data_IF_688945985319
#
_entry.id   IF_688945985319
#
_cell.length_a   1.000
_cell.length_b   1.000
_cell.length_c   1.000
_cell.angle_alpha   90.00
_cell.angle_beta   90.00
_cell.angle_gamma   90.00
#
_symmetry.space_group_name_H-M   'P 1'
#
loop_
_entity.id
_entity.type
_entity.pdbx_description
1 polymer ?
#
# COMPACT_ATOMS: atom_id res chain seq x y z
N UNK A 1 -32.62 4.95 -4.07
CA UNK A 1 -31.46 5.28 -3.77
C UNK A 1 -31.92 6.92 -3.61
N UNK A 2 -30.84 7.30 -2.39
CA UNK A 2 -31.56 8.85 -2.08
C UNK A 2 -30.45 9.67 -3.02
N UNK A 3 -30.61 10.17 -3.81
CA UNK A 3 -30.21 11.32 -4.52
C UNK A 3 -29.24 12.20 -3.82
N UNK A 4 -29.35 12.52 -2.77
CA UNK A 4 -28.92 13.70 -2.04
C UNK A 4 -27.09 12.67 -1.90
N UNK A 5 -27.41 11.29 -1.17
CA UNK A 5 -25.96 10.26 -0.82
C UNK A 5 -25.34 10.11 -2.91
N UNK A 6 -25.64 10.33 -3.69
CA UNK A 6 -24.85 10.56 -5.24
C UNK A 6 -23.99 11.67 -5.35
N UNK A 7 -25.37 12.76 -4.93
CA UNK A 7 -24.72 14.51 -5.39
C UNK A 7 -23.41 14.58 -4.18
N UNK A 8 -23.23 14.00 -3.19
CA UNK A 8 -22.77 14.36 -2.21
C UNK A 8 -21.12 13.59 -2.60
N UNK A 9 -21.02 12.00 -3.00
CA UNK A 9 -20.04 11.95 -3.47
C UNK A 9 -19.43 12.06 -4.90
N UNK A 10 -20.25 12.80 -5.70
CA UNK A 10 -19.88 13.40 -7.11
C UNK A 10 -19.25 14.25 -6.72
N UNK A 11 -19.75 15.32 -5.26
CA UNK A 11 -18.99 16.77 -5.04
C UNK A 11 -17.67 16.21 -4.84
N UNK A 12 -17.23 15.34 -3.57
CA UNK A 12 -16.17 14.82 -3.50
C UNK A 12 -14.93 14.36 -4.65
N UNK A 13 -15.75 13.96 -5.49
CA UNK A 13 -14.87 13.14 -6.44
C UNK A 13 -14.95 14.46 -7.48
N UNK A 14 -15.76 15.50 -8.21
CA UNK A 14 -15.76 16.92 -8.14
C UNK A 14 -14.17 17.93 -7.36
N UNK A 15 -14.27 18.12 -6.24
CA UNK A 15 -13.37 18.52 -5.31
C UNK A 15 -12.13 18.51 -5.86
N UNK A 16 -11.52 16.72 -6.00
CA UNK A 16 -10.62 16.23 -5.81
C UNK A 16 -9.99 16.33 -7.77
N UNK A 17 -10.96 16.74 -8.53
CA UNK A 17 -10.65 16.37 -9.71
C UNK A 17 -10.77 17.73 -10.19
N UNK A 18 -11.43 18.66 -10.34
CA UNK A 18 -11.87 19.78 -11.19
C UNK A 18 -10.88 21.06 -10.97
N UNK A 19 -9.72 21.24 -12.03
CA UNK A 19 -8.85 21.56 -12.22
C UNK A 19 -8.63 23.26 -12.21
N UNK A 20 -9.85 24.11 -11.51
CA UNK A 20 -10.20 25.68 -11.35
C UNK A 20 -8.86 25.59 -10.31
N UNK A 21 -8.64 27.09 -10.08
CA UNK A 21 -7.64 27.56 -9.34
C UNK A 21 -8.07 27.66 -7.93
N UNK A 22 -9.47 27.83 -7.62
CA UNK A 22 -9.68 27.79 -6.13
C UNK A 22 -10.08 26.28 -5.72
N UNK A 23 -10.31 25.12 -6.13
CA UNK A 23 -10.13 23.91 -5.61
C UNK A 23 -8.80 23.62 -5.52
N UNK A 24 -7.49 23.75 -6.51
CA UNK A 24 -6.47 23.71 -6.64
C UNK A 24 -5.74 24.38 -5.18
N UNK A 25 -5.75 25.39 -4.94
CA UNK A 25 -5.47 26.14 -3.81
C UNK A 25 -5.69 25.36 -2.48
N UNK A 26 -7.20 24.96 -2.28
CA UNK A 26 -7.76 24.03 -1.41
C UNK A 26 -6.52 22.64 -1.34
N UNK A 27 -6.48 22.12 -2.50
CA UNK A 27 -6.03 20.80 -2.28
C UNK A 27 -4.61 20.86 -2.35
N UNK A 28 -3.64 22.01 -2.37
CA UNK A 28 -2.11 22.08 -2.43
C UNK A 28 -2.43 22.09 -1.07
N UNK A 29 -3.02 21.96 0.05
CA UNK A 29 -2.64 21.48 1.18
C UNK A 29 -3.08 19.49 1.62
N UNK A 30 -3.51 19.32 0.97
CA UNK A 30 -3.66 17.44 1.09
C UNK A 30 -2.58 16.79 0.94
N UNK A 31 -1.85 16.88 0.15
CA UNK A 31 -0.07 16.57 0.34
C UNK A 31 1.03 17.34 0.86
N UNK A 32 0.68 17.95 1.37
CA UNK A 32 1.66 19.05 2.22
C UNK A 32 2.36 18.40 3.19
N UNK A 33 3.83 18.43 3.37
CA UNK A 33 4.83 17.39 3.69
C UNK A 33 4.68 17.51 5.27
N UNK A 34 4.39 18.49 5.71
CA UNK A 34 4.45 18.82 7.96
C UNK A 34 2.96 18.22 8.55
N UNK A 35 1.95 19.10 7.69
CA UNK A 35 0.32 18.19 8.52
C UNK A 35 -0.57 17.95 7.72
N UNK A 36 -0.49 18.28 6.35
CA UNK A 36 -1.36 17.98 5.45
C UNK A 36 -1.67 16.76 5.15
N UNK A 37 -0.33 15.77 5.05
CA UNK A 37 -0.84 14.39 4.61
C UNK A 37 -1.13 13.54 5.72
N UNK A 38 -1.08 13.95 7.26
CA UNK A 38 -1.85 13.42 8.18
C UNK A 38 -3.70 13.81 8.29
N UNK A 39 -3.65 14.52 8.09
CA UNK A 39 -5.05 15.27 7.85
C UNK A 39 -5.81 14.13 6.96
N UNK A 40 -5.11 14.13 5.82
CA UNK A 40 -5.66 13.61 4.42
C UNK A 40 -6.15 11.87 4.51
N UNK A 41 -5.08 11.48 5.33
CA UNK A 41 -4.84 10.26 6.16
C UNK A 41 -6.04 9.63 6.85
N UNK A 42 -6.71 11.11 8.17
CA UNK A 42 -7.87 11.33 8.85
C UNK A 42 -9.03 10.66 7.85
N UNK A 43 -8.92 11.40 6.96
CA UNK A 43 -10.36 11.76 5.43
C UNK A 43 -10.72 9.97 5.32
N UNK A 44 -9.21 9.87 4.68
CA UNK A 44 -9.44 8.43 4.42
C UNK A 44 -10.01 7.17 5.13
N UNK A 45 -9.16 7.20 6.63
CA UNK A 45 -9.90 6.59 7.51
C UNK A 45 -11.35 7.07 7.69
N UNK A 46 -11.66 7.95 7.95
CA UNK A 46 -13.52 8.21 7.86
C UNK A 46 -14.16 7.40 6.85
N UNK A 47 -13.75 7.69 5.47
CA UNK A 47 -14.42 7.04 4.47
C UNK A 47 -14.28 5.38 4.51
N UNK A 48 -13.49 5.22 4.97
CA UNK A 48 -12.99 3.61 5.47
C UNK A 48 -14.02 3.01 6.51
N UNK A 49 -14.64 3.80 7.36
CA UNK A 49 -15.29 3.49 8.35
C UNK A 49 -16.65 3.52 8.25
N UNK A 50 -17.04 4.53 6.85
CA UNK A 50 -18.53 4.79 6.40
C UNK A 50 -18.70 3.17 5.55
N UNK A 51 -17.28 2.87 4.63
CA UNK A 51 -17.52 1.61 3.81
C UNK A 51 -18.21 0.32 4.66
N UNK A 52 -17.13 0.48 5.48
CA UNK A 52 -16.82 -1.25 6.24
C UNK A 52 -17.92 -1.42 6.85
N UNK A 53 -19.13 -0.34 6.99
CA UNK A 53 -19.87 -0.87 8.00
C UNK A 53 -21.15 -1.57 7.21
N UNK A 54 -20.92 -2.34 6.10
CA UNK A 54 -21.43 -3.19 5.67
C UNK A 54 -20.42 -3.96 5.46
N UNK A 55 -21.23 -5.50 5.04
CA UNK A 55 -20.14 -6.70 4.77
C UNK A 55 -19.80 -6.45 3.52
N UNK A 56 -20.27 -6.46 2.58
CA UNK A 56 -20.39 -6.38 1.40
C UNK A 56 -19.27 -5.10 0.68
N UNK A 57 -19.14 -4.01 1.42
CA UNK A 57 -18.26 -2.65 1.75
C UNK A 57 -16.83 -3.07 2.38
N UNK A 58 -16.87 -3.90 3.31
CA UNK A 58 -15.29 -4.45 3.76
C UNK A 58 -14.75 -5.21 2.18
N UNK A 59 -15.50 -6.38 1.92
CA UNK A 59 -14.97 -7.04 0.73
C UNK A 59 -14.52 -6.06 -0.50
N UNK A 60 -14.94 -5.05 -0.78
CA UNK A 60 -14.95 -4.52 -2.07
C UNK A 60 -13.48 -3.14 -1.55
N UNK A 61 -13.51 -2.89 -0.08
CA UNK A 61 -12.52 -1.84 0.38
C UNK A 61 -11.26 -3.21 0.80
N UNK A 62 -10.97 -4.57 1.11
CA UNK A 62 -10.41 -4.97 0.88
C UNK A 62 -9.13 -5.62 -0.61
N UNK A 63 -10.32 -5.74 -1.45
CA UNK A 63 -10.11 -5.63 -2.83
C UNK A 63 -9.41 -4.28 -3.49
N UNK A 64 -9.86 -3.54 -3.29
CA UNK A 64 -9.13 -2.01 -3.64
C UNK A 64 -7.74 -1.89 -2.81
N UNK A 65 -7.51 -2.15 -1.78
CA UNK A 65 -6.27 -2.04 -0.90
C UNK A 65 -5.57 -3.18 -1.83
N UNK A 66 -5.73 -4.15 -1.70
CA UNK A 66 -5.03 -5.30 -1.78
C UNK A 66 -4.10 -4.96 -3.26
N UNK A 67 -5.39 -4.32 -4.41
CA UNK A 67 -5.09 -4.24 -5.86
C UNK A 67 -4.03 -3.09 -6.02
N UNK A 68 -3.84 -2.00 -5.17
CA UNK A 68 -3.04 -0.66 -5.05
C UNK A 68 -1.87 -1.29 -4.39
N UNK A 69 -2.08 -2.52 -3.01
CA UNK A 69 -0.55 -2.87 -2.64
C UNK A 69 0.44 -3.45 -3.42
N UNK A 70 -0.21 -4.29 -4.15
CA UNK A 70 -0.09 -5.09 -5.16
C UNK A 70 1.02 -4.53 -6.06
N UNK A 71 0.33 -3.15 -6.69
CA UNK A 71 0.93 -2.43 -7.60
C UNK A 71 2.21 -1.58 -7.36
N UNK A 72 2.32 -1.02 -6.04
CA UNK A 72 3.28 -0.71 -5.58
C UNK A 72 4.41 -1.69 -5.07
N UNK A 73 3.74 -2.96 -4.72
CA UNK A 73 5.05 -4.12 -4.12
C UNK A 73 5.95 -4.37 -5.89
N UNK A 74 4.89 -4.43 -6.41
CA UNK A 74 5.38 -4.97 -7.77
C UNK A 74 6.53 -3.83 -8.96
N UNK A 75 6.61 -2.94 -8.09
CA UNK A 75 7.11 -1.46 -8.50
C UNK A 75 8.40 -1.42 -7.37
N UNK A 76 8.46 -2.10 -6.28
CA UNK A 76 9.59 -2.28 -5.08
C UNK A 76 10.52 -3.28 -5.69
N UNK A 77 11.78 -3.25 -5.38
CA UNK A 77 12.99 -3.47 -6.51
C UNK A 77 12.86 -4.74 -5.02
N UNK A 78 13.44 -6.18 -5.20
CA UNK A 78 13.05 -6.81 -4.44
C UNK A 78 14.58 -6.74 -3.09
N UNK A 79 14.72 -6.60 -2.02
CA UNK A 79 16.10 -6.56 -1.36
C UNK A 79 17.18 -7.46 -2.35
N UNK A 80 18.21 -7.27 -2.59
CA UNK A 80 18.99 -8.19 -3.35
C UNK A 80 19.92 -8.95 -1.89
N UNK A 81 18.90 -10.09 -1.99
CA UNK A 81 19.60 -11.14 -1.09
C UNK A 81 20.43 -12.08 -1.77
N UNK A 82 21.58 -10.73 -2.21
CA UNK A 82 22.67 -12.00 -2.76
C UNK A 82 24.05 -11.98 -2.24
N UNK A 83 24.36 -12.00 -0.93
CA UNK A 83 25.13 -11.89 -0.13
C UNK A 83 25.18 -13.52 1.25
N UNK A 84 25.67 -14.17 1.01
CA UNK A 84 26.00 -15.47 1.54
C UNK A 84 24.98 -16.22 2.06
N UNK A 85 24.16 -17.30 0.66
CA UNK A 85 24.13 -18.66 0.74
C UNK A 85 25.26 -19.19 0.60
N UNK A 86 26.40 -19.53 2.03
CA UNK A 86 27.31 -20.09 2.34
C UNK A 86 26.85 -21.61 2.43
N UNK A 87 26.25 -22.21 1.20
CA UNK A 87 26.19 -23.71 1.21
C UNK A 87 27.89 -24.47 1.39
N UNK A 88 28.25 -24.23 2.32
CA UNK A 88 29.47 -25.12 3.07
C UNK A 88 29.16 -26.40 3.62
N UNK A 89 28.36 -27.20 2.31
CA UNK A 89 28.73 -28.80 3.06
C UNK A 89 30.37 -29.60 2.75
N UNK A 90 30.99 -29.60 3.55
CA UNK A 90 32.13 -30.37 3.57
C UNK A 90 31.86 -31.73 2.32
N UNK A 91 32.77 -31.94 1.63
CA UNK A 91 33.06 -33.09 1.11
C UNK A 91 33.68 -33.93 2.08
N UNK A 92 32.91 -34.98 1.97
CA UNK A 92 33.86 -36.29 3.26
C UNK A 92 34.77 -36.57 1.90
N UNK A 93 36.04 -36.41 2.59
CA UNK A 93 37.30 -37.19 1.87
C UNK A 93 37.95 -36.78 2.69
N UNK A 94 38.09 -37.37 4.01
CA UNK A 94 39.17 -37.32 4.84
C UNK A 94 38.74 -38.74 5.97
N UNK A 95 38.60 -39.72 4.82
CA UNK A 95 38.84 -41.68 5.43
C UNK A 95 40.12 -42.10 4.54
N UNK A 96 40.83 -41.75 4.54
CA UNK A 96 42.44 -41.97 4.07
C UNK A 96 43.51 -41.87 4.62
N UNK A 97 43.58 -41.95 5.89
CA UNK A 97 44.41 -41.93 6.65
C UNK A 97 44.95 -42.23 8.19
N UNK A 98 44.13 -43.39 8.41
CA UNK A 98 44.11 -43.91 9.61
C UNK A 98 44.33 -45.10 9.87
N UNK A 99 45.52 -45.98 8.89
CA UNK A 99 45.97 -47.68 9.22
C UNK A 99 47.44 -47.64 9.42
N UNK A 100 47.82 -46.59 10.61
CA UNK A 100 49.02 -47.53 10.95
C UNK A 100 49.16 -47.09 12.29
N UNK A 101 48.73 -48.25 12.67
CA UNK A 101 49.71 -49.45 14.25
C UNK A 101 49.02 -50.24 13.96
#
# INVERSE_FOLDING_TARGET
MDKLSILQKDFVIGFLKDDSTDFAIHRRYWAAKDKGWKSTVDIIHAIRDVVNKKEVGKELWMDLILSKASIIVSRQKPPNHSEHFYSTVPRQKDLAQFVEV
#
